data_IF_394187699324
#
_entry.id   IF_394187699324
#
_cell.length_a   1.000
_cell.length_b   1.000
_cell.length_c   1.000
_cell.angle_alpha   90.00
_cell.angle_beta   90.00
_cell.angle_gamma   90.00
#
_symmetry.space_group_name_H-M   'P 1'
#
loop_
_entity.id
_entity.type
_entity.pdbx_description
1 polymer ?
#
# COMPACT_ATOMS: atom_id res chain seq x y z
N UNK A 1 19.90 -3.13 -15.77
CA UNK A 1 18.79 -2.37 -17.03
C UNK A 1 18.17 -1.51 -15.78
N UNK A 2 17.51 -0.22 -15.82
CA UNK A 2 17.17 0.34 -15.07
C UNK A 2 15.50 0.57 -16.26
N UNK A 3 14.54 1.02 -15.15
CA UNK A 3 13.16 1.16 -15.52
C UNK A 3 12.32 2.62 -15.39
N UNK A 4 11.83 2.79 -16.21
CA UNK A 4 10.63 3.96 -16.68
C UNK A 4 9.38 3.43 -16.88
N UNK A 5 8.51 4.17 -15.91
CA UNK A 5 6.92 3.92 -16.04
C UNK A 5 6.22 5.63 -16.48
N UNK A 6 5.29 4.91 -17.59
CA UNK A 6 4.40 6.05 -18.71
C UNK A 6 3.43 5.52 -17.95
N UNK A 7 2.93 6.28 -17.19
CA UNK A 7 1.30 6.57 -17.39
C UNK A 7 0.25 7.82 -18.41
N UNK A 8 -0.36 7.23 -19.09
CA UNK A 8 -1.01 7.88 -20.54
C UNK A 8 -2.45 7.65 -20.19
N UNK A 9 -2.96 8.51 -20.21
CA UNK A 9 -4.62 9.22 -19.62
C UNK A 9 -5.20 10.72 -19.45
N UNK A 10 -5.77 11.40 -19.58
CA UNK A 10 -6.00 12.76 -19.20
C UNK A 10 -7.03 12.85 -17.78
N UNK A 11 -7.56 11.42 -17.45
CA UNK A 11 -7.93 11.27 -15.87
C UNK A 11 -7.07 10.92 -15.02
N UNK A 12 -5.43 10.36 -15.42
CA UNK A 12 -4.97 9.86 -14.79
C UNK A 12 -4.06 11.23 -14.68
N UNK A 13 -3.66 11.97 -15.55
CA UNK A 13 -3.08 13.59 -15.43
C UNK A 13 -3.91 14.18 -14.54
N UNK A 14 -5.02 14.21 -14.41
CA UNK A 14 -5.71 15.06 -13.76
C UNK A 14 -5.98 14.44 -11.97
N UNK A 15 -5.82 13.66 -12.01
CA UNK A 15 -5.91 13.06 -10.87
C UNK A 15 -7.40 12.88 -10.23
N UNK A 16 -8.15 12.00 -11.43
CA UNK A 16 -9.23 11.93 -10.94
C UNK A 16 -9.13 10.58 -10.26
N UNK A 17 -8.52 9.79 -11.03
CA UNK A 17 -8.17 8.21 -11.32
C UNK A 17 -7.00 8.19 -10.36
N UNK A 18 -7.15 6.97 -9.54
CA UNK A 18 -5.62 6.66 -9.05
C UNK A 18 -4.66 5.96 -9.55
N UNK A 19 -3.68 5.97 -10.02
CA UNK A 19 -2.41 5.28 -11.02
C UNK A 19 -1.96 3.89 -10.14
N UNK A 20 -3.11 3.43 -10.30
CA UNK A 20 -3.03 1.76 -9.62
C UNK A 20 -1.76 0.36 -10.57
N UNK A 21 -2.04 1.02 -11.92
CA UNK A 21 -1.29 0.20 -12.59
C UNK A 21 0.36 0.36 -12.90
N UNK A 22 0.81 1.78 -13.02
CA UNK A 22 2.08 2.08 -12.42
C UNK A 22 2.84 1.35 -10.97
N UNK A 23 1.43 1.56 -9.72
CA UNK A 23 2.48 0.53 -8.73
C UNK A 23 2.41 -0.64 -9.01
N UNK A 24 1.88 -1.72 -9.82
CA UNK A 24 1.74 -2.78 -10.36
C UNK A 24 2.77 -3.13 -10.88
N UNK A 25 3.21 -2.05 -12.13
CA UNK A 25 4.59 -2.53 -13.01
C UNK A 25 5.50 -2.30 -12.03
N UNK A 26 5.78 -1.44 -11.56
CA UNK A 26 7.24 -0.95 -10.55
C UNK A 26 7.35 -2.56 -9.84
N UNK A 27 6.32 -2.91 -8.51
CA UNK A 27 6.58 -3.95 -8.01
C UNK A 27 7.09 -5.03 -8.91
N UNK A 28 6.62 -5.86 -9.85
CA UNK A 28 6.69 -6.65 -11.18
C UNK A 28 7.99 -6.38 -11.50
N UNK A 29 8.40 -5.16 -11.80
CA UNK A 29 10.01 -4.90 -12.19
C UNK A 29 10.58 -4.76 -11.74
N UNK A 30 10.81 -4.59 -10.33
CA UNK A 30 11.45 -4.64 -8.82
C UNK A 30 11.67 -6.16 -8.69
N UNK A 31 10.80 -6.96 -8.43
CA UNK A 31 10.86 -8.94 -8.91
C UNK A 31 12.00 -9.31 -9.97
N UNK A 32 11.96 -8.29 -11.18
CA UNK A 32 13.40 -8.90 -12.32
C UNK A 32 14.39 -8.57 -11.78
N UNK A 33 14.74 -7.71 -10.70
CA UNK A 33 15.55 -6.74 -10.13
C UNK A 33 16.23 -5.24 -11.34
N UNK A 34 14.84 -5.15 -11.85
CA UNK A 34 15.29 -4.03 -12.74
C UNK A 34 14.40 -2.65 -11.99
N UNK A 35 15.20 -2.20 -11.56
CA UNK A 35 14.79 -0.84 -10.25
C UNK A 35 13.71 0.11 -11.26
N UNK A 36 13.04 0.89 -10.82
CA UNK A 36 12.26 1.83 -11.67
C UNK A 36 12.88 3.03 -11.15
N UNK A 37 13.36 3.94 -11.42
CA UNK A 37 13.83 5.09 -11.55
C UNK A 37 13.11 6.46 -11.89
N UNK A 38 12.10 6.61 -12.49
CA UNK A 38 11.40 7.48 -13.18
C UNK A 38 9.85 6.80 -13.26
N UNK A 39 8.88 7.37 -12.25
CA UNK A 39 7.60 7.89 -13.27
C UNK A 39 7.39 9.21 -13.81
N UNK A 40 6.08 9.05 -14.85
CA UNK A 40 5.89 9.97 -15.54
C UNK A 40 4.23 9.87 -15.60
N UNK A 41 3.52 10.65 -15.73
CA UNK A 41 2.08 10.66 -16.12
C UNK A 41 1.94 12.28 -17.06
N UNK A 42 1.37 11.76 -18.43
CA UNK A 42 0.89 12.19 -19.19
C UNK A 42 -0.03 12.25 -19.86
N UNK A 43 -1.15 13.63 -20.53
CA UNK A 43 -2.54 13.57 -20.79
C UNK A 43 -2.26 12.85 -21.74
N UNK A 44 -3.97 12.90 -22.71
CA UNK A 44 -3.69 12.51 -24.41
C UNK A 44 -3.38 13.60 -25.26
N UNK A 45 -2.53 14.35 -25.05
CA UNK A 45 -1.89 15.03 -25.42
C UNK A 45 -0.58 15.13 -26.68
N UNK A 46 -0.32 14.45 -28.26
CA UNK A 46 0.13 14.15 -29.15
C UNK A 46 1.99 14.55 -28.54
N UNK A 47 1.76 16.13 -28.41
CA UNK A 47 3.61 16.61 -28.33
C UNK A 47 4.10 16.35 -27.19
N UNK A 48 3.20 16.03 -25.73
CA UNK A 48 3.65 16.24 -24.34
C UNK A 48 4.09 14.71 -24.41
N UNK A 49 3.08 13.86 -25.11
CA UNK A 49 3.52 12.31 -25.51
C UNK A 49 5.28 12.21 -25.80
N UNK A 50 5.11 12.80 -26.94
CA UNK A 50 6.30 12.34 -27.71
C UNK A 50 7.59 13.33 -27.12
N UNK A 51 7.58 14.20 -26.46
CA UNK A 51 8.38 14.97 -25.46
C UNK A 51 8.60 13.66 -24.36
N UNK A 52 7.82 13.55 -23.57
CA UNK A 52 8.17 12.37 -22.61
C UNK A 52 9.15 11.44 -22.68
N UNK A 53 8.68 10.64 -24.20
CA UNK A 53 8.90 9.62 -24.56
C UNK A 53 10.52 9.71 -25.12
N UNK A 54 10.73 10.89 -25.50
CA UNK A 54 12.15 11.03 -26.23
C UNK A 54 13.08 11.31 -24.85
N UNK A 55 12.39 11.95 -23.38
CA UNK A 55 12.92 12.38 -22.84
C UNK A 55 13.31 10.63 -21.84
N UNK A 56 12.38 9.87 -21.76
CA UNK A 56 12.51 8.36 -21.04
C UNK A 56 13.76 7.79 -22.04
N UNK A 57 13.41 7.80 -23.61
CA UNK A 57 14.57 6.90 -24.30
C UNK A 57 16.07 7.03 -24.19
N UNK A 58 16.28 8.81 -23.50
CA UNK A 58 17.72 8.88 -23.00
C UNK A 58 18.20 8.23 -21.68
N UNK A 59 17.36 8.09 -20.94
CA UNK A 59 17.61 7.85 -19.34
C UNK A 59 17.15 6.78 -19.27
N UNK A 60 16.43 6.08 -19.85
CA UNK A 60 15.86 4.39 -19.67
C UNK A 60 16.24 3.38 -20.28
N UNK A 61 16.47 2.16 -19.82
CA UNK A 61 16.85 1.27 -20.69
C UNK A 61 15.98 0.49 -20.79
N UNK A 62 14.71 0.46 -20.38
CA UNK A 62 13.16 -0.04 -20.15
C UNK A 62 12.62 1.19 -19.95
N UNK A 63 11.29 0.96 -20.85
CA UNK A 63 10.33 1.89 -20.86
C UNK A 63 8.87 0.98 -20.50
N UNK A 64 8.28 1.11 -19.61
CA UNK A 64 6.90 0.40 -19.77
C UNK A 64 5.56 1.46 -20.05
N UNK A 65 5.14 1.67 -20.77
CA UNK A 65 3.88 2.50 -20.49
C UNK A 65 2.48 1.53 -20.39
N UNK A 66 1.26 3.11 -20.23
CA UNK A 66 0.04 1.64 -19.98
C UNK A 66 -1.03 3.40 -20.55
N UNK A 67 -1.73 2.73 -21.26
CA UNK A 67 -2.86 3.73 -21.49
C UNK A 67 -2.25 3.74 -22.90
N UNK A 68 -3.82 4.45 -23.50
CA UNK A 68 -3.93 5.34 -25.07
C UNK A 68 -3.80 4.36 -26.26
N UNK A 69 -4.13 2.87 -26.03
CA UNK A 69 -3.87 1.49 -27.20
C UNK A 69 -5.10 1.41 -27.89
N UNK A 70 -6.19 1.92 -27.55
CA UNK A 70 -7.75 2.24 -28.10
C UNK A 70 -7.60 2.49 -29.26
N UNK A 71 -8.64 2.21 -29.44
CA UNK A 71 -9.72 2.97 -30.78
C UNK A 71 -10.01 3.93 -31.39
N UNK A 72 -10.21 5.12 -30.14
CA UNK A 72 -10.53 6.25 -29.69
C UNK A 72 -9.67 7.69 -30.37
N UNK A 73 -9.89 8.40 -31.08
CA UNK A 73 -9.46 9.78 -31.18
C UNK A 73 -8.37 9.99 -30.08
N UNK A 74 -8.35 9.79 -29.09
CA UNK A 74 -7.85 10.42 -28.02
C UNK A 74 -6.55 9.33 -27.45
N UNK A 75 -7.03 7.68 -28.02
CA UNK A 75 -5.61 6.96 -27.91
C UNK A 75 -4.69 6.89 -29.10
N UNK A 76 -3.72 8.02 -28.71
CA UNK A 76 -2.70 8.63 -29.15
C UNK A 76 -1.47 7.96 -28.97
N UNK A 77 -1.00 6.64 -28.44
CA UNK A 77 0.40 5.85 -27.57
C UNK A 77 1.08 5.64 -28.62
N UNK A 78 0.19 5.34 -30.08
CA UNK A 78 0.76 4.54 -31.02
C UNK A 78 1.61 5.45 -31.96
N UNK A 79 1.16 6.49 -32.38
CA UNK A 79 1.38 8.03 -33.27
C UNK A 79 2.51 8.71 -32.33
N UNK A 80 2.47 8.69 -31.15
CA UNK A 80 3.45 9.21 -30.29
C UNK A 80 4.33 8.53 -30.40
N UNK A 81 4.78 6.96 -30.36
CA UNK A 81 5.88 6.58 -29.95
C UNK A 81 6.61 6.62 -30.97
N UNK A 82 5.57 6.61 -32.48
CA UNK A 82 6.24 6.29 -34.09
C UNK A 82 6.99 7.59 -34.30
N UNK A 83 6.24 8.52 -33.83
CA UNK A 83 6.77 10.12 -33.81
C UNK A 83 8.15 10.35 -33.22
N UNK A 84 7.39 10.10 -31.50
CA UNK A 84 9.15 9.76 -30.77
C UNK A 84 10.83 9.40 -31.34
N UNK A 85 9.96 8.11 -31.83
CA UNK A 85 11.57 6.97 -32.21
C UNK A 85 11.76 7.31 -33.76
N UNK A 86 11.03 8.06 -34.42
CA UNK A 86 10.73 9.43 -35.62
C UNK A 86 11.37 7.69 -36.84
N UNK A 87 9.92 7.13 -36.56
CA UNK A 87 9.40 6.20 -37.28
C UNK A 87 8.26 5.88 -37.86
N UNK A 88 7.57 5.28 -38.78
CA UNK A 88 6.19 5.41 -39.79
C UNK A 88 5.47 4.35 -39.18
N UNK A 89 4.59 4.70 -39.01
CA UNK A 89 3.29 3.58 -38.61
C UNK A 89 3.11 2.69 -39.84
N UNK A 90 3.23 1.29 -39.69
CA UNK A 90 2.56 0.85 -40.32
C UNK A 90 2.12 -0.27 -39.93
N UNK A 91 0.92 -0.94 -41.24
CA UNK A 91 -0.05 -1.79 -40.84
C UNK A 91 0.51 -3.59 -40.69
N UNK A 92 0.99 -3.87 -39.62
CA UNK A 92 0.55 -5.34 -39.62
C UNK A 92 -0.48 -6.26 -39.73
N UNK A 93 -0.29 -7.21 -41.09
CA UNK A 93 -1.46 -8.01 -41.41
C UNK A 93 -1.89 -8.76 -40.37
N UNK A 94 -0.85 -9.82 -39.37
CA UNK A 94 -0.98 -10.41 -38.84
C UNK A 94 -2.09 -10.26 -37.62
N UNK A 95 -1.55 -9.06 -36.70
CA UNK A 95 -2.36 -8.09 -35.97
C UNK A 95 -4.20 -8.01 -36.37
N UNK A 96 -3.82 -7.17 -37.29
CA UNK A 96 -5.39 -7.09 -38.56
C UNK A 96 -6.21 -8.33 -38.80
N UNK A 97 -5.54 -9.49 -38.89
CA UNK A 97 -6.48 -10.70 -39.01
C UNK A 97 -6.85 -11.13 -37.43
N UNK A 98 -5.48 -11.44 -36.52
CA UNK A 98 -5.97 -11.15 -35.13
C UNK A 98 -7.31 -10.83 -34.72
N UNK A 99 -7.12 -9.49 -34.77
CA UNK A 99 -8.10 -8.38 -34.78
C UNK A 99 -9.73 -8.85 -35.24
N UNK A 100 -10.01 -9.29 -36.31
CA UNK A 100 -10.84 -9.70 -37.24
C UNK A 100 -11.15 -10.94 -36.19
N UNK A 101 -10.57 -11.91 -36.42
CA UNK A 101 -10.58 -12.88 -35.41
C UNK A 101 -11.47 -13.36 -34.18
N UNK A 102 -10.98 -12.03 -33.89
CA UNK A 102 -11.43 -11.27 -32.11
C UNK A 102 -12.77 -11.04 -31.94
N UNK A 103 -13.08 -9.93 -33.33
CA UNK A 103 -14.50 -9.65 -33.26
C UNK A 103 -15.58 -10.83 -33.57
N UNK A 104 -15.15 -11.39 -34.50
CA UNK A 104 -15.86 -13.04 -35.65
C UNK A 104 -16.12 -13.93 -34.24
N UNK A 105 -15.40 -13.88 -33.23
CA UNK A 105 -15.15 -15.19 -31.98
C UNK A 105 -16.67 -14.53 -31.34
N UNK A 106 -16.76 -12.88 -31.64
CA UNK A 106 -17.77 -12.03 -30.24
C UNK A 106 -18.52 -12.08 -31.27
N UNK A 107 -18.98 -12.48 -31.93
CA UNK A 107 -20.04 -12.57 -32.79
C UNK A 107 -20.24 -11.18 -33.23
N UNK A 108 -19.65 -9.97 -33.65
CA UNK A 108 -19.81 -8.31 -33.44
C UNK A 108 -18.49 -8.31 -35.15
N UNK A 109 -19.39 -7.65 -35.58
CA UNK A 109 -19.04 -6.57 -36.56
C UNK A 109 -17.39 -5.80 -36.45
N UNK A 110 -16.01 -5.75 -36.84
CA UNK A 110 -15.27 -5.19 -36.29
C UNK A 110 -15.50 -3.85 -37.16
N UNK A 111 -15.68 -2.46 -35.82
CA UNK A 111 -15.57 -1.38 -36.30
C UNK A 111 -14.48 -0.92 -37.30
N UNK A 112 -14.13 -0.22 -38.53
CA UNK A 112 -13.37 0.07 -39.17
C UNK A 112 -12.47 0.67 -38.63
N UNK A 113 -12.64 1.86 -37.00
CA UNK A 113 -11.64 2.40 -36.75
C UNK A 113 -10.72 1.71 -36.14
N UNK A 114 -11.04 0.62 -35.69
CA UNK A 114 -10.43 -0.96 -35.02
C UNK A 114 -9.44 -1.04 -35.74
N UNK A 115 -8.91 -0.93 -37.27
CA UNK A 115 -7.87 -0.94 -38.04
C UNK A 115 -6.74 -0.16 -37.31
N UNK A 116 -6.78 1.20 -36.66
CA UNK A 116 -5.63 1.62 -36.20
C UNK A 116 -4.86 0.95 -35.07
N UNK A 117 -5.58 -0.03 -34.59
CA UNK A 117 -4.82 -1.34 -33.39
C UNK A 117 -4.01 -2.05 -33.73
N UNK A 118 -3.96 -2.31 -35.52
CA UNK A 118 -3.13 -3.20 -36.48
C UNK A 118 -1.94 -2.02 -36.95
N UNK A 119 -1.61 -0.77 -36.19
CA UNK A 119 -0.67 -0.37 -36.85
C UNK A 119 0.33 -0.20 -35.85
N UNK A 120 1.41 -0.38 -36.03
CA UNK A 120 2.95 -0.09 -35.57
C UNK A 120 3.76 0.81 -35.89
N UNK A 121 4.71 1.45 -34.71
CA UNK A 121 5.66 1.90 -35.53
C UNK A 121 6.88 0.85 -36.12
N UNK A 122 7.21 1.64 -36.87
CA UNK A 122 8.42 0.69 -38.06
C UNK A 122 9.49 -0.62 -37.38
N UNK A 123 9.29 -1.66 -37.37
CA UNK A 123 10.21 -2.36 -36.82
C UNK A 123 10.01 -2.69 -35.05
N UNK A 124 8.50 -2.15 -34.70
CA UNK A 124 8.45 -3.18 -33.67
C UNK A 124 7.42 -4.22 -33.64
N UNK A 125 7.18 -4.91 -32.54
CA UNK A 125 6.55 -6.68 -32.48
C UNK A 125 5.33 -6.46 -32.05
N UNK A 126 4.31 -6.52 -32.37
CA UNK A 126 2.81 -6.70 -31.30
C UNK A 126 3.17 -7.66 -30.11
N UNK A 127 2.78 -7.05 -29.04
CA UNK A 127 2.39 -7.86 -27.80
C UNK A 127 0.63 -8.13 -27.78
N UNK A 128 0.98 -9.68 -28.21
CA UNK A 128 -0.65 -10.61 -27.92
C UNK A 128 -1.28 -10.09 -26.05
N UNK A 129 -2.59 -9.86 -26.95
CA UNK A 129 -3.82 -9.00 -26.13
C UNK A 129 -4.43 -10.30 -26.01
N UNK A 130 -4.44 -12.00 -24.93
CA UNK A 130 -5.26 -12.32 -25.29
C UNK A 130 -6.71 -12.20 -25.00
N UNK A 131 -7.27 -11.26 -24.33
CA UNK A 131 -8.39 -10.75 -23.70
C UNK A 131 -9.16 -9.08 -24.38
N UNK A 132 -8.32 -8.61 -24.68
CA UNK A 132 -8.68 -7.19 -25.40
C UNK A 132 -8.59 -6.82 -26.87
N UNK A 133 -9.17 -5.96 -27.10
CA UNK A 133 -8.93 -6.10 -28.91
C UNK A 133 -7.50 -4.94 -28.92
N UNK A 134 -7.00 -4.50 -28.14
CA UNK A 134 -5.51 -3.41 -28.31
C UNK A 134 -4.59 -4.45 -28.00
N UNK A 135 -3.56 -4.77 -28.66
CA UNK A 135 -2.09 -5.36 -28.94
C UNK A 135 -0.96 -4.54 -28.02
N UNK A 136 -0.33 -4.97 -27.06
CA UNK A 136 0.95 -3.96 -27.21
C UNK A 136 1.89 -3.83 -27.75
N UNK A 137 3.05 -2.88 -27.44
CA UNK A 137 4.24 -2.79 -28.96
C UNK A 137 5.70 -2.93 -28.06
N UNK A 138 6.11 -3.37 -28.54
CA UNK A 138 7.49 -3.69 -28.67
C UNK A 138 8.60 -3.73 -29.16
N UNK A 139 9.62 -2.01 -29.14
CA UNK A 139 10.10 -1.56 -29.74
C UNK A 139 11.44 -1.03 -29.29
N UNK A 140 12.42 -1.59 -30.33
CA UNK A 140 13.46 -1.24 -29.79
C UNK A 140 14.27 -0.21 -30.14
N UNK A 141 14.20 1.17 -29.45
CA UNK A 141 14.83 2.71 -29.85
C UNK A 141 16.43 3.14 -29.73
N UNK A 142 17.18 2.42 -30.97
CA UNK A 142 18.30 3.06 -30.96
C UNK A 142 18.50 4.66 -29.83
N UNK A 143 19.91 4.50 -29.44
CA UNK A 143 20.37 5.79 -28.98
C UNK A 143 21.68 5.72 -28.73
N UNK A 144 22.21 7.07 -28.04
CA UNK A 144 23.64 7.66 -28.23
C UNK A 144 24.56 6.86 -27.39
N UNK A 145 24.15 5.61 -26.54
CA UNK A 145 24.79 5.12 -25.57
C UNK A 145 24.31 4.08 -25.55
N UNK A 146 25.02 2.46 -25.86
CA UNK A 146 24.21 1.01 -25.79
C UNK A 146 24.30 1.06 -24.68
N UNK A 147 23.03 -0.13 -24.08
CA UNK A 147 22.38 -1.45 -25.07
C UNK A 147 21.15 0.10 -25.88
N UNK A 148 20.90 -0.32 -26.82
CA UNK A 148 19.26 0.39 -27.08
C UNK A 148 18.37 0.79 -26.14
N UNK A 149 17.56 1.50 -25.74
CA UNK A 149 16.15 1.52 -24.85
C UNK A 149 15.24 0.69 -25.99
N UNK A 150 14.55 -0.30 -24.65
CA UNK A 150 13.06 -0.72 -24.70
C UNK A 150 12.05 0.20 -24.36
N UNK A 151 11.15 -0.13 -25.29
CA UNK A 151 9.51 0.19 -25.40
C UNK A 151 8.66 -0.49 -25.45
N UNK A 152 7.94 -0.42 -24.54
CA UNK A 152 7.10 -1.87 -24.23
C UNK A 152 5.40 -0.87 -23.88
N UNK A 153 4.54 -1.06 -24.66
CA UNK A 153 3.35 -0.38 -24.42
C UNK A 153 2.20 -1.31 -24.42
N UNK A 154 1.46 -1.00 -23.03
CA UNK A 154 0.54 -2.10 -22.75
C UNK A 154 -1.12 -1.23 -22.32
N UNK A 155 -1.67 -2.39 -22.47
CA UNK A 155 -3.03 -0.98 -22.50
C UNK A 155 -3.35 -0.54 -21.42
N UNK A 156 -4.70 -0.22 -20.81
CA UNK A 156 -4.87 0.92 -19.50
C UNK A 156 -5.78 0.57 -18.98
N UNK A 157 -6.21 -0.89 -19.08
CA UNK A 157 -7.08 -1.52 -18.56
C UNK A 157 -6.53 -2.52 -18.02
N UNK A 158 -6.51 -2.58 -16.24
CA UNK A 158 -5.44 -3.75 -15.45
C UNK A 158 -5.42 -4.93 -15.50
N UNK A 159 -6.86 -5.25 -16.44
CA UNK A 159 -6.69 -7.01 -16.24
C UNK A 159 -5.70 -7.27 -17.36
N UNK A 160 -6.12 -6.73 -18.55
CA UNK A 160 -5.23 -6.78 -20.11
C UNK A 160 -3.90 -6.63 -19.51
N UNK A 161 -4.01 -5.66 -19.01
CA UNK A 161 -2.06 -4.95 -18.40
C UNK A 161 -1.54 -6.51 -17.94
N UNK A 162 -1.87 -7.02 -16.85
CA UNK A 162 -1.55 -7.99 -15.72
C UNK A 162 -1.18 -9.04 -17.02
N UNK A 163 -2.56 -9.64 -17.72
CA UNK A 163 -2.38 -10.69 -18.25
C UNK A 163 -0.92 -11.00 -19.33
N UNK A 164 -0.88 -9.63 -20.11
CA UNK A 164 -0.14 -9.24 -21.19
C UNK A 164 1.48 -9.75 -20.77
N UNK A 165 1.63 -9.11 -19.15
CA UNK A 165 2.62 -8.96 -18.89
C UNK A 165 3.67 -10.30 -18.26
N UNK A 166 2.33 -10.70 -17.99
CA UNK A 166 3.04 -12.57 -17.51
C UNK A 166 3.12 -13.58 -18.40
N UNK A 167 2.47 -12.85 -19.20
CA UNK A 167 2.34 -13.76 -20.51
C UNK A 167 3.75 -13.52 -21.69
N UNK A 168 3.88 -12.17 -21.90
CA UNK A 168 4.63 -11.83 -22.79
C UNK A 168 6.06 -11.32 -22.18
N UNK A 169 5.86 -9.81 -21.56
CA UNK A 169 6.85 -8.90 -21.14
C UNK A 169 7.63 -9.79 -20.23
N UNK A 170 7.23 -9.80 -18.83
CA UNK A 170 8.78 -11.02 -17.88
C UNK A 170 9.30 -11.55 -18.56
N UNK A 171 8.59 -12.41 -19.75
CA UNK A 171 9.48 -13.56 -20.53
C UNK A 171 10.46 -12.60 -21.22
N UNK A 172 9.94 -11.84 -22.13
CA UNK A 172 10.37 -10.70 -22.88
C UNK A 172 11.89 -10.21 -22.42
N UNK A 173 11.94 -9.74 -20.88
CA UNK A 173 12.70 -8.75 -19.91
C UNK A 173 13.46 -9.90 -19.38
N UNK A 174 13.02 -11.07 -19.08
CA UNK A 174 14.06 -12.04 -18.65
C UNK A 174 15.25 -12.48 -20.10
N UNK A 175 14.83 -12.62 -21.07
CA UNK A 175 15.72 -12.67 -22.23
C UNK A 175 16.58 -11.75 -22.90
N UNK A 176 16.31 -10.39 -22.41
CA UNK A 176 17.05 -9.36 -22.30
C UNK A 176 18.27 -9.05 -21.21
N UNK A 177 18.15 -10.00 -20.18
CA UNK A 177 18.97 -10.25 -19.03
C UNK A 177 18.39 -9.78 -17.80
N UNK A 178 17.09 -9.42 -17.68
CA UNK A 178 16.76 -9.45 -16.44
C UNK A 178 16.26 -10.57 -15.54
N UNK A 179 16.60 -10.52 -14.22
CA UNK A 179 16.32 -11.76 -13.78
C UNK A 179 17.79 -12.48 -12.86
N UNK A 180 19.10 -11.96 -13.65
CA UNK A 180 20.47 -11.86 -13.40
C UNK A 180 20.58 -11.71 -11.60
N UNK A 181 19.16 -10.57 -11.38
CA UNK A 181 19.63 -10.20 -10.16
C UNK A 181 18.48 -10.09 -9.93
N UNK A 182 17.63 -10.90 -8.50
CA UNK A 182 16.26 -10.95 -8.08
C UNK A 182 16.19 -9.69 -6.92
N UNK A 183 15.53 -9.12 -6.31
CA UNK A 183 15.06 -8.38 -5.20
C UNK A 183 14.21 -8.67 -4.27
N UNK A 184 14.77 -8.57 -3.27
CA UNK A 184 13.52 -9.18 -2.17
C UNK A 184 13.12 -7.88 -0.96
N UNK A 185 11.87 -8.18 -0.37
CA UNK A 185 11.92 -6.99 0.50
C UNK A 185 11.37 -7.17 1.55
N UNK A 186 11.60 -6.44 2.86
CA UNK A 186 11.24 -7.76 3.86
C UNK A 186 10.62 -6.21 4.61
N UNK A 187 9.34 -6.33 5.39
CA UNK A 187 9.00 -4.85 6.14
C UNK A 187 8.84 -5.23 7.82
N UNK A 188 9.38 -4.34 8.65
CA UNK A 188 9.00 -4.26 9.91
C UNK A 188 8.24 -3.21 10.13
N UNK A 189 7.39 -3.61 10.81
CA UNK A 189 6.25 -2.37 11.89
C UNK A 189 6.32 -2.56 12.56
N UNK A 190 6.79 -0.66 13.02
CA UNK A 190 7.06 -0.29 14.40
C UNK A 190 5.88 0.68 14.80
N UNK A 191 5.40 0.66 16.33
CA UNK A 191 4.64 1.56 16.68
C UNK A 191 5.42 2.16 18.23
N UNK A 192 4.55 3.44 18.28
CA UNK A 192 5.03 3.84 19.61
C UNK A 192 6.02 4.95 19.63
N UNK A 193 7.25 5.00 18.79
CA UNK A 193 8.17 6.51 18.37
C UNK A 193 8.09 6.71 17.04
N UNK A 194 8.39 8.16 17.34
CA UNK A 194 8.36 8.55 15.72
C UNK A 194 10.01 8.29 14.29
N UNK A 195 10.15 8.40 13.45
CA UNK A 195 10.55 8.19 12.73
C UNK A 195 11.84 8.52 13.00
N UNK A 196 12.41 9.79 13.29
CA UNK A 196 13.62 10.36 13.89
C UNK A 196 14.33 9.41 15.59
N UNK A 197 13.40 9.07 16.48
CA UNK A 197 13.51 8.11 16.96
C UNK A 197 14.24 6.80 16.74
N UNK A 198 13.48 6.74 16.25
CA UNK A 198 13.63 4.82 15.28
C UNK A 198 14.81 4.74 14.64
N UNK A 199 15.16 6.18 13.89
CA UNK A 199 16.40 6.35 12.98
C UNK A 199 17.73 6.18 14.17
N UNK A 200 17.48 6.98 15.18
CA UNK A 200 18.51 7.30 15.73
C UNK A 200 19.18 5.92 16.93
N UNK A 201 17.84 4.80 17.22
CA UNK A 201 18.06 3.67 17.43
C UNK A 201 18.59 2.63 16.47
N UNK A 202 18.85 2.87 15.37
CA UNK A 202 19.49 2.43 14.40
C UNK A 202 20.68 2.80 13.29
N UNK A 203 21.71 3.01 14.26
CA UNK A 203 22.38 3.90 13.94
C UNK A 203 23.63 3.48 12.71
N UNK A 204 23.89 4.04 11.88
CA UNK A 204 24.11 3.61 10.92
C UNK A 204 23.50 2.11 10.18
N UNK A 205 22.43 2.27 10.09
CA UNK A 205 21.57 1.00 9.09
C UNK A 205 20.77 2.11 8.48
N UNK A 206 20.60 3.07 8.51
CA UNK A 206 19.68 3.74 7.55
C UNK A 206 20.36 4.28 6.64
N UNK A 207 21.25 4.18 5.77
CA UNK A 207 22.01 4.68 4.80
C UNK A 207 22.26 4.16 3.15
N UNK A 208 22.09 5.47 2.57
CA UNK A 208 22.28 5.07 1.05
C UNK A 208 23.53 4.13 0.81
N UNK A 209 23.42 3.10 0.07
CA UNK A 209 24.65 2.66 -0.75
C UNK A 209 25.22 1.15 -0.06
N UNK A 210 24.65 0.74 1.28
CA UNK A 210 24.27 -0.64 1.78
C UNK A 210 23.84 -1.58 1.44
N UNK A 211 24.01 -2.62 1.50
CA UNK A 211 23.11 -3.79 1.14
C UNK A 211 23.56 -4.52 2.26
N UNK A 212 22.10 -5.37 2.26
CA UNK A 212 20.75 -5.01 2.21
C UNK A 212 20.74 -3.15 2.52
N UNK A 213 20.05 -2.65 1.84
CA UNK A 213 19.20 -1.11 2.04
C UNK A 213 18.02 -1.21 3.04
N UNK A 214 18.40 -0.53 3.92
CA UNK A 214 17.06 0.07 5.09
C UNK A 214 16.45 1.34 5.00
N UNK A 215 15.28 0.94 4.07
CA UNK A 215 14.59 2.75 4.24
C UNK A 215 13.55 2.36 5.54
N UNK A 216 13.50 3.56 6.06
CA UNK A 216 12.23 4.25 6.93
C UNK A 216 11.07 5.31 6.35
N UNK A 217 10.09 4.83 6.66
CA UNK A 217 8.57 5.01 6.67
C UNK A 217 7.69 5.52 7.11
N UNK A 218 7.02 6.71 7.69
CA UNK A 218 6.06 6.51 8.31
C UNK A 218 4.83 6.76 7.01
N UNK A 219 3.87 5.49 7.59
CA UNK A 219 2.41 4.78 7.25
C UNK A 219 1.08 5.25 8.38
N UNK A 220 0.53 6.36 7.69
CA UNK A 220 -0.54 6.55 8.84
C UNK A 220 -0.12 7.02 10.11
N UNK A 221 0.13 6.26 10.90
CA UNK A 221 0.54 6.11 12.39
C UNK A 221 1.57 5.41 12.88
N UNK A 222 2.28 4.52 11.99
CA UNK A 222 3.06 3.61 12.38
C UNK A 222 4.29 4.12 11.43
N UNK A 223 5.20 3.22 11.75
CA UNK A 223 7.02 3.20 11.10
C UNK A 223 7.28 2.11 10.37
N UNK A 224 7.64 1.67 9.36
CA UNK A 224 7.35 0.90 8.37
C UNK A 224 9.14 0.85 8.19
N UNK A 225 10.02 -0.27 8.34
CA UNK A 225 11.01 -0.17 8.29
C UNK A 225 10.98 -0.72 6.58
N UNK A 226 11.64 -1.22 5.52
CA UNK A 226 11.61 -1.74 4.67
C UNK A 226 13.21 -2.16 4.48
N UNK A 227 13.06 -3.75 4.59
CA UNK A 227 14.86 -4.24 4.17
C UNK A 227 14.76 -4.73 2.74
N UNK A 228 15.57 -3.99 1.78
CA UNK A 228 16.11 -4.23 0.60
C UNK A 228 17.13 -5.21 0.41
N UNK A 229 17.18 -6.05 -0.10
CA UNK A 229 18.37 -7.15 -0.54
C UNK A 229 18.02 -7.98 -2.11
N UNK A 230 19.59 -7.57 -2.48
CA UNK A 230 19.33 -7.93 -4.57
C UNK A 230 20.26 -8.67 -4.51
N UNK A 231 20.05 -10.42 -5.02
CA UNK A 231 20.75 -11.62 -4.57
C UNK A 231 20.77 -12.35 -6.06
N UNK A 232 21.44 -13.36 -6.88
CA UNK A 232 21.58 -13.96 -7.57
C UNK A 232 19.76 -15.56 -7.16
N UNK A 233 19.73 -15.93 -5.79
CA UNK A 233 18.13 -16.21 -5.64
C UNK A 233 17.83 -15.87 -4.55
N UNK A 234 16.09 -16.17 -4.35
CA UNK A 234 15.64 -15.86 -3.46
C UNK A 234 15.94 -16.45 -1.94
N UNK A 235 16.78 -17.01 -1.84
CA UNK A 235 17.25 -17.87 -0.62
C UNK A 235 18.69 -16.90 -0.22
N UNK A 236 19.57 -16.66 -1.40
CA UNK A 236 20.56 -15.41 -1.19
C UNK A 236 19.86 -14.24 -0.28
N UNK A 237 18.69 -13.98 -1.13
CA UNK A 237 18.16 -12.53 -0.40
C UNK A 237 17.71 -12.64 0.49
N UNK A 238 16.85 -13.63 0.89
CA UNK A 238 16.53 -13.94 2.52
C UNK A 238 17.64 -14.42 3.37
N UNK A 239 18.82 -15.20 3.22
CA UNK A 239 19.95 -14.82 3.78
C UNK A 239 20.58 -13.70 3.97
N UNK A 240 20.69 -12.47 3.30
CA UNK A 240 21.30 -11.69 3.26
C UNK A 240 20.12 -10.22 4.50
N UNK A 241 18.72 -10.66 4.40
CA UNK A 241 17.94 -9.63 4.96
C UNK A 241 17.93 -10.13 6.45
N UNK A 242 17.55 -11.49 6.92
CA UNK A 242 17.15 -11.90 8.26
C UNK A 242 18.50 -11.47 9.41
N UNK A 243 19.62 -11.58 9.16
CA UNK A 243 20.66 -10.84 10.13
C UNK A 243 20.45 -9.34 10.26
N UNK A 244 19.93 -8.57 9.52
CA UNK A 244 19.42 -6.92 9.88
C UNK A 244 18.03 -7.49 10.54
N UNK A 245 17.16 -8.05 9.99
CA UNK A 245 15.93 -7.89 10.68
C UNK A 245 15.97 -8.19 12.10
N UNK A 246 17.11 -9.66 12.84
CA UNK A 246 17.16 -9.87 13.59
C UNK A 246 17.67 -8.69 14.48
N UNK A 247 18.65 -7.70 14.09
CA UNK A 247 19.24 -6.73 14.50
C UNK A 247 18.37 -5.35 15.13
N UNK A 248 17.54 -5.24 14.04
CA UNK A 248 16.45 -4.49 14.32
C UNK A 248 15.42 -4.77 15.22
N UNK A 249 14.95 -6.06 15.81
CA UNK A 249 14.25 -6.31 16.45
C UNK A 249 14.88 -6.46 17.79
N UNK A 250 16.65 -6.42 17.91
CA UNK A 250 17.21 -6.55 19.15
C UNK A 250 17.28 -5.08 19.96
N UNK A 251 16.96 -3.61 18.37
CA UNK A 251 17.06 -3.12 19.22
C UNK A 251 16.25 -2.13 19.32
N UNK A 252 15.04 -2.08 18.80
CA UNK A 252 14.24 -1.53 18.94
C UNK A 252 12.84 -2.23 19.71
N UNK A 253 13.13 -4.14 19.99
CA UNK A 253 12.08 -4.63 21.14
C UNK A 253 10.85 -4.51 20.98
N UNK A 254 10.54 -4.09 22.08
CA UNK A 254 8.81 -3.92 21.96
C UNK A 254 8.31 -2.78 21.04
N UNK A 255 8.69 -2.05 20.16
CA UNK A 255 8.47 -1.33 19.22
C UNK A 255 7.98 -1.82 18.12
N UNK A 256 8.66 -2.73 18.05
CA UNK A 256 7.95 -3.82 16.62
C UNK A 256 7.05 -4.81 16.73
N UNK A 257 6.22 -4.68 16.16
CA UNK A 257 4.77 -5.58 16.02
C UNK A 257 4.90 -6.39 15.30
N UNK A 258 5.13 -6.25 14.07
CA UNK A 258 5.02 -6.82 13.14
C UNK A 258 6.45 -7.07 11.87
N UNK A 259 5.41 -7.24 10.65
CA UNK A 259 6.47 -8.18 9.94
C UNK A 259 5.06 -7.78 8.35
N UNK A 260 5.44 -7.55 7.45
CA UNK A 260 5.15 -7.48 6.02
C UNK A 260 3.54 -7.11 6.45
N UNK A 261 2.90 -8.25 5.94
CA UNK A 261 1.18 -7.32 6.07
C UNK A 261 0.31 -7.44 7.68
N UNK A 262 1.15 -7.70 8.57
CA UNK A 262 0.80 -7.42 9.98
C UNK A 262 0.54 -6.11 10.25
N UNK A 263 -1.25 -6.35 10.74
CA UNK A 263 -1.41 -4.81 11.65
C UNK A 263 -1.34 -4.85 12.94
N UNK A 264 -1.52 -4.32 13.84
CA UNK A 264 -1.73 -4.17 14.70
C UNK A 264 -2.60 -5.02 15.69
N UNK A 265 -3.70 -5.06 15.29
CA UNK A 265 -4.47 -6.22 15.32
C UNK A 265 -4.18 -7.68 14.87
N UNK A 266 -3.37 -7.84 14.31
CA UNK A 266 -2.63 -8.89 13.87
C UNK A 266 -1.78 -9.82 15.26
N UNK A 267 -1.35 -8.88 15.53
CA UNK A 267 -0.40 -8.84 16.36
C UNK A 267 -1.10 -8.90 18.47
N UNK A 268 -2.03 -7.86 17.95
CA UNK A 268 -2.86 -8.98 19.44
C UNK A 268 -3.75 -9.89 19.19
N UNK A 269 -4.42 -9.84 18.26
CA UNK A 269 -5.27 -11.65 18.17
C UNK A 269 -4.41 -12.80 18.75
N UNK A 270 -3.07 -12.72 17.64
CA UNK A 270 -2.21 -13.57 18.08
C UNK A 270 -1.54 -13.92 19.62
N UNK A 271 -1.25 -12.73 20.15
CA UNK A 271 -0.94 -12.57 21.28
C UNK A 271 -2.63 -12.93 22.45
N UNK A 272 -3.14 -12.51 21.91
CA UNK A 272 -4.70 -12.98 23.45
C UNK A 272 -4.73 -14.94 22.78
N UNK A 273 -4.44 -15.20 21.99
CA UNK A 273 -4.67 -16.66 21.44
C UNK A 273 -3.11 -17.57 22.34
N UNK A 274 -1.92 -16.95 22.34
CA UNK A 274 -0.85 -17.43 23.14
C UNK A 274 -1.18 -17.45 24.19
N UNK A 275 -1.82 -16.47 25.07
CA UNK A 275 -2.06 -16.19 26.36
C UNK A 275 -3.30 -17.14 26.56
N UNK A 276 -3.95 -17.34 25.71
CA UNK A 276 -5.86 -17.77 26.08
C UNK A 276 -6.21 -16.75 26.99
N UNK A 277 -5.97 -15.53 26.34
CA UNK A 277 -7.22 -14.38 27.04
C UNK A 277 -8.02 -13.90 26.23
N UNK A 278 -9.02 -13.55 26.78
CA UNK A 278 -10.17 -13.03 25.97
C UNK A 278 -10.39 -11.38 25.93
N UNK A 279 -10.98 -10.51 25.06
CA UNK A 279 -10.68 -9.48 25.06
C UNK A 279 -12.33 -8.58 24.70
N UNK A 280 -12.60 -7.91 25.48
CA UNK A 280 -13.99 -7.02 24.96
C UNK A 280 -13.51 -5.42 24.66
N UNK A 281 -14.17 -4.58 24.37
CA UNK A 281 -13.45 -3.44 23.73
C UNK A 281 -14.92 -2.28 24.36
N UNK A 282 -14.83 -0.95 24.23
CA UNK A 282 -16.14 -0.26 24.31
C UNK A 282 -14.98 1.71 23.64
N UNK A 283 -16.18 1.80 23.03
CA UNK A 283 -15.60 2.57 22.13
C UNK A 283 -16.52 3.55 22.29
N UNK A 284 -16.01 5.27 22.38
CA UNK A 284 -16.65 6.49 22.28
C UNK A 284 -15.84 7.86 21.50
N UNK A 285 -15.64 8.10 20.18
CA UNK A 285 -14.94 8.85 19.83
C UNK A 285 -14.47 8.14 18.44
N UNK A 286 -13.68 6.77 18.21
CA UNK A 286 -13.63 5.97 17.18
C UNK A 286 -14.52 5.29 16.29
N UNK A 287 -15.76 5.49 16.81
CA UNK A 287 -16.89 4.87 15.72
C UNK A 287 -16.76 3.65 15.33
N UNK A 288 -16.41 2.44 16.42
CA UNK A 288 -16.36 1.09 16.02
C UNK A 288 -14.86 0.68 15.44
N UNK A 289 -13.66 1.16 14.76
CA UNK A 289 -12.81 0.84 14.48
C UNK A 289 -11.79 -0.11 15.32
N UNK A 290 -12.12 -0.19 16.61
CA UNK A 290 -10.79 -0.41 17.46
C UNK A 290 -11.87 -2.34 17.21
N UNK A 291 -13.05 -2.43 17.35
CA UNK A 291 -13.85 -3.43 16.89
C UNK A 291 -13.79 -3.84 15.49
N UNK A 292 -13.98 -3.02 14.72
CA UNK A 292 -14.25 -3.31 13.36
C UNK A 292 -13.05 -3.96 13.01
N UNK A 293 -11.77 -3.89 13.30
CA UNK A 293 -10.64 -3.66 12.89
C UNK A 293 -10.00 -5.36 13.27
N UNK A 294 -10.61 -5.57 14.95
CA UNK A 294 -10.12 -7.23 15.60
C UNK A 294 -11.29 -7.87 15.18
N UNK A 295 -12.80 -7.46 14.77
CA UNK A 295 -13.73 -8.85 13.54
C UNK A 295 -13.17 -8.91 12.94
N UNK A 296 -12.40 -8.18 11.90
CA UNK A 296 -11.75 -8.30 10.76
C UNK A 296 -10.59 -9.46 10.70
N UNK A 297 -10.19 -9.66 11.52
CA UNK A 297 -8.95 -10.61 11.87
C UNK A 297 -9.79 -12.16 11.75
N UNK A 298 -9.20 -13.25 10.78
CA UNK A 298 -10.22 -14.01 10.40
C UNK A 298 -9.94 -15.16 11.81
N UNK A 299 -8.86 -15.18 12.56
CA UNK A 299 -8.53 -15.85 13.48
C UNK A 299 -8.74 -15.11 14.97
N UNK A 300 -9.80 -14.05 14.93
CA UNK A 300 -10.60 -13.57 16.50
C UNK A 300 -11.43 -14.25 17.09
N UNK A 301 -12.14 -15.06 16.45
CA UNK A 301 -13.20 -15.64 16.91
C UNK A 301 -12.92 -16.55 18.13
N UNK A 302 -13.45 -16.55 19.31
CA UNK A 302 -13.02 -17.04 20.64
C UNK A 302 -12.27 -16.28 21.47
N UNK A 303 -11.23 -15.56 20.93
CA UNK A 303 -10.76 -14.24 21.56
C UNK A 303 -10.78 -13.17 21.78
N UNK A 304 -11.83 -12.45 20.87
CA UNK A 304 -12.67 -11.26 20.52
C UNK A 304 -13.79 -11.18 20.65
N UNK A 305 -14.68 -10.75 22.15
CA UNK A 305 -15.79 -10.84 22.14
C UNK A 305 -17.10 -10.27 22.14
N UNK A 306 -15.96 -9.21 20.93
CA UNK A 306 -17.51 -7.97 21.05
C UNK A 306 -17.04 -6.94 21.41
N UNK A 307 -17.76 -6.06 21.46
CA UNK A 307 -17.41 -4.64 22.21
C UNK A 307 -18.96 -3.56 21.98
N UNK A 308 -18.87 -2.38 22.48
CA UNK A 308 -19.87 -1.82 22.75
C UNK A 308 -19.63 -0.51 22.12
N UNK A 309 -20.38 0.39 21.12
CA UNK A 309 -19.64 1.70 20.25
C UNK A 309 -20.99 2.18 20.83
N UNK A 310 -20.68 3.86 21.17
CA UNK A 310 -21.35 4.49 21.36
C UNK A 310 -21.63 6.16 21.43
N UNK A 311 -22.35 6.86 21.01
CA UNK A 311 -22.10 7.90 20.26
C UNK A 311 -21.85 8.96 21.47
N UNK A 312 -22.29 8.67 22.88
CA UNK A 312 -22.12 9.37 23.89
C UNK A 312 -22.37 8.90 25.15
N UNK A 313 -22.78 9.52 26.49
CA UNK A 313 -22.44 9.20 27.67
C UNK A 313 -23.58 8.56 28.25
N UNK A 314 -24.93 8.39 27.79
CA UNK A 314 -26.48 8.06 27.91
C UNK A 314 -26.57 6.93 27.42
N UNK A 315 -25.83 6.82 26.26
CA UNK A 315 -26.02 5.30 25.27
C UNK A 315 -25.13 3.97 26.17
N UNK A 316 -23.68 4.68 26.38
CA UNK A 316 -22.88 3.92 27.20
C UNK A 316 -23.69 3.78 29.08
N UNK A 317 -23.99 4.61 29.39
CA UNK A 317 -24.83 4.34 30.24
C UNK A 317 -25.80 2.42 30.48
N UNK A 318 -26.47 2.76 29.69
CA UNK A 318 -27.40 2.18 29.37
C UNK A 318 -27.19 0.78 29.15
N UNK A 319 -25.86 1.12 27.74
CA UNK A 319 -25.44 -0.55 27.50
C UNK A 319 -24.15 -0.65 28.39
N UNK A 320 -23.80 -0.33 29.56
CA UNK A 320 -22.49 -0.89 30.45
C UNK A 320 -23.40 -0.70 31.95
N UNK A 321 -24.59 -0.36 32.32
CA UNK A 321 -25.42 -0.24 33.69
C UNK A 321 -23.93 1.01 34.02
N UNK A 322 -23.56 1.63 33.97
CA UNK A 322 -23.01 2.70 34.39
C UNK A 322 -23.78 4.03 35.13
N UNK A 323 -22.70 3.88 36.68
CA UNK A 323 -23.32 4.91 37.80
C UNK A 323 -23.66 5.66 36.85
N UNK A 324 -25.16 7.08 37.26
CA UNK A 324 -25.82 7.89 36.90
C UNK A 324 -24.93 9.02 37.41
N UNK A 325 -24.43 9.09 38.26
CA UNK A 325 -23.42 10.12 38.43
C UNK A 325 -22.06 10.44 37.86
N UNK A 326 -21.51 9.04 36.97
CA UNK A 326 -20.51 9.05 36.28
C UNK A 326 -20.01 9.71 35.36
N UNK A 327 -19.19 11.03 35.28
CA UNK A 327 -19.44 11.96 34.33
C UNK A 327 -20.76 13.19 34.22
N UNK A 328 -20.90 13.61 35.49
CA UNK A 328 -21.59 14.71 35.39
C UNK A 328 -21.01 15.81 35.51
N UNK A 329 -19.86 16.22 35.82
CA UNK A 329 -18.42 16.85 36.29
C UNK A 329 -17.57 16.90 35.12
N UNK A 330 -16.98 18.22 34.59
CA UNK A 330 -16.48 17.76 33.22
C UNK A 330 -14.86 17.57 33.81
N UNK A 331 -14.58 17.42 34.67
CA UNK A 331 -12.95 16.73 35.25
C UNK A 331 -13.96 15.08 35.68
N UNK A 332 -14.68 14.78 35.60
CA UNK A 332 -15.28 13.21 35.16
C UNK A 332 -15.25 12.62 33.62
N UNK A 333 -14.58 13.62 32.14
CA UNK A 333 -14.66 13.30 31.31
C UNK A 333 -13.45 12.49 30.96
N UNK A 334 -12.24 12.28 32.13
CA UNK A 334 -10.74 11.78 32.05
C UNK A 334 -10.62 10.39 32.08
N UNK A 335 -9.19 10.21 33.22
CA UNK A 335 -9.24 8.32 32.95
C UNK A 335 -9.91 7.71 34.35
N UNK A 336 -11.02 8.45 34.75
CA UNK A 336 -11.92 7.77 35.94
C UNK A 336 -13.18 7.75 35.08
N UNK A 337 -13.51 8.08 34.04
CA UNK A 337 -14.73 7.78 33.06
C UNK A 337 -14.06 6.23 32.15
N UNK A 338 -13.43 6.44 31.44
CA UNK A 338 -12.19 5.73 30.88
C UNK A 338 -12.37 3.98 31.72
N UNK A 339 -11.51 4.26 32.88
CA UNK A 339 -11.28 2.81 33.69
C UNK A 339 -13.12 2.58 33.96
N UNK A 340 -14.29 3.06 34.26
CA UNK A 340 -15.47 2.59 34.57
C UNK A 340 -15.89 1.95 33.38
N UNK A 341 -15.63 2.68 32.42
CA UNK A 341 -16.57 1.94 31.17
C UNK A 341 -15.22 0.57 30.53
N UNK A 342 -14.23 0.24 31.01
CA UNK A 342 -13.34 -0.85 30.47
C UNK A 342 -13.41 -1.96 31.76
N UNK A 343 -14.01 -1.27 32.76
CA UNK A 343 -14.05 -2.22 33.79
C UNK A 343 -15.73 -2.85 33.58
N UNK A 344 -16.80 -2.18 33.04
CA UNK A 344 -17.87 -2.38 32.71
C UNK A 344 -17.96 -3.23 31.89
N UNK A 345 -17.53 -2.56 30.68
CA UNK A 345 -17.73 -3.80 29.42
C UNK A 345 -16.58 -5.25 29.43
N UNK A 346 -15.80 -5.32 30.57
CA UNK A 346 -14.78 -6.22 30.98
C UNK A 346 -16.22 -7.56 31.52
N UNK A 347 -16.62 -6.88 32.35
CA UNK A 347 -17.30 -7.90 33.34
C UNK A 347 -18.64 -7.91 32.42
N UNK A 348 -19.84 -7.07 31.60
CA UNK A 348 -20.52 -7.40 30.59
C UNK A 348 -20.16 -8.84 29.72
N UNK A 349 -19.29 -8.98 29.14
CA UNK A 349 -18.84 -9.59 28.54
C UNK A 349 -17.75 -10.54 29.00
N UNK A 350 -18.21 -11.14 30.31
CA UNK A 350 -16.54 -11.94 31.17
C UNK A 350 -15.87 -12.14 30.36
N UNK A 351 -15.37 -11.17 29.71
CA UNK A 351 -13.74 -11.05 28.97
C UNK A 351 -12.54 -11.12 30.25
N UNK A 352 -11.31 -12.16 29.97
CA UNK A 352 -9.94 -11.54 30.42
C UNK A 352 -9.42 -9.67 30.73
N UNK A 353 -9.99 -9.27 29.50
CA UNK A 353 -9.45 -7.96 29.27
C UNK A 353 -10.57 -6.91 28.75
N UNK A 354 -10.57 -6.36 29.17
CA UNK A 354 -11.82 -5.35 29.26
C UNK A 354 -10.98 -4.20 28.59
N UNK A 355 -11.30 -3.39 27.06
CA UNK A 355 -10.28 -1.85 26.67
C UNK A 355 -11.34 -1.21 26.56
N UNK A 356 -10.96 0.47 26.73
CA UNK A 356 -12.08 1.22 26.98
C UNK A 356 -11.22 2.35 25.86
N UNK A 357 -12.10 3.38 25.13
CA UNK A 357 -11.35 4.45 24.19
C UNK A 357 -12.20 5.10 24.37
N UNK A 358 -11.91 6.75 24.35
CA UNK A 358 -12.46 8.29 24.39
C UNK A 358 -12.96 8.80 25.90
N UNK A 359 -14.11 9.71 25.73
CA UNK A 359 -14.28 9.97 24.44
C UNK A 359 -13.42 11.09 23.98
N UNK A 360 -13.89 11.88 22.41
CA UNK A 360 -12.39 12.33 22.00
C UNK A 360 -12.40 13.78 22.65
N UNK A 361 -11.89 14.65 22.90
CA UNK A 361 -11.63 15.45 23.42
C UNK A 361 -12.59 16.76 21.88
N UNK A 362 -13.28 17.60 22.39
CA UNK A 362 -13.80 18.64 21.12
C UNK A 362 -12.20 19.16 20.71
N UNK A 363 -11.97 19.35 19.49
CA UNK A 363 -10.67 19.78 18.75
C UNK A 363 -10.87 21.61 18.89
N UNK A 364 -9.65 22.06 19.31
CA UNK A 364 -9.77 23.03 19.43
C UNK A 364 -8.41 23.83 19.04
N UNK A 365 -8.23 24.63 17.96
CA UNK A 365 -7.00 24.86 17.13
C UNK A 365 -6.38 26.45 17.80
N UNK A 366 -6.95 26.93 18.65
CA UNK A 366 -6.72 28.28 19.37
C UNK A 366 -6.36 27.69 20.47
N UNK A 367 -6.12 25.96 21.08
CA UNK A 367 -5.72 25.81 22.51
C UNK A 367 -4.38 25.83 22.66
N UNK A 368 -3.98 26.09 23.61
CA UNK A 368 -2.51 26.72 23.93
C UNK A 368 -1.66 24.82 24.02
N UNK A 369 -3.02 24.32 24.71
CA UNK A 369 -2.26 22.88 24.62
C UNK A 369 -3.67 22.23 24.13
N UNK A 370 -2.80 20.83 23.52
CA UNK A 370 -3.87 19.69 23.05
C UNK A 370 -4.70 18.69 24.43
N UNK A 371 -5.97 19.08 24.09
CA UNK A 371 -6.30 18.62 25.35
C UNK A 371 -6.26 16.70 24.95
N UNK A 372 -5.96 16.23 26.27
CA UNK A 372 -5.48 13.92 26.07
C UNK A 372 -6.83 13.50 25.57
N UNK A 373 -6.14 12.61 24.74
CA UNK A 373 -7.44 11.31 24.41
C UNK A 373 -7.05 10.16 26.07
N UNK A 374 -8.21 9.64 26.48
CA UNK A 374 -8.11 8.95 27.47
C UNK A 374 -8.10 7.21 26.89
N UNK A 375 -7.24 6.19 27.31
CA UNK A 375 -7.42 4.92 26.78
C UNK A 375 -7.37 4.43 28.53
N UNK A 376 -8.68 2.84 28.57
CA UNK A 376 -7.90 2.17 29.87
C UNK A 376 -8.22 0.72 29.35
N UNK A 377 -7.58 -0.15 30.36
CA UNK A 377 -7.17 -1.27 30.17
C UNK A 377 -7.71 -2.32 31.34
N UNK A 378 -8.55 -2.36 31.35
CA UNK A 378 -8.85 -3.57 32.94
C UNK A 378 -8.89 -4.75 32.74
N UNK A 379 -8.02 -5.33 33.35
CA UNK A 379 -7.82 -6.93 33.69
C UNK A 379 -8.19 -7.39 35.22
N UNK A 380 -7.76 -8.50 35.60
CA UNK A 380 -8.15 -8.91 36.83
C UNK A 380 -7.35 -8.53 38.05
N UNK A 381 -6.05 -8.37 37.54
CA UNK A 381 -5.18 -7.54 39.12
C UNK A 381 -5.29 -6.21 38.94
N UNK A 382 -6.28 -5.64 38.27
CA UNK A 382 -6.10 -3.59 38.08
C UNK A 382 -6.44 -3.42 36.34
N UNK A 383 -6.55 -2.06 36.72
CA UNK A 383 -7.10 -1.14 35.58
C UNK A 383 -5.98 -0.30 35.12
N UNK A 384 -5.51 -0.38 33.73
CA UNK A 384 -4.27 0.62 33.75
C UNK A 384 -5.15 1.60 32.70
N UNK A 385 -4.43 3.29 33.09
CA UNK A 385 -4.92 4.04 32.24
C UNK A 385 -3.68 4.44 31.32
N UNK A 386 -3.87 5.17 30.16
CA UNK A 386 -2.95 5.97 29.35
C UNK A 386 -3.72 7.27 28.72
N UNK A 387 -3.34 8.44 29.08
CA UNK A 387 -3.86 9.61 28.38
C UNK A 387 -2.28 10.12 27.65
N UNK A 388 -2.90 10.43 26.40
CA UNK A 388 -2.06 10.99 25.08
C UNK A 388 -2.30 12.21 24.59
N UNK A 389 -1.73 12.98 24.62
CA UNK A 389 -2.08 14.36 24.12
C UNK A 389 -1.99 14.44 22.59
N UNK A 390 -3.11 14.88 21.61
CA UNK A 390 -3.13 14.78 20.64
C UNK A 390 -2.78 16.28 19.66
N UNK A 391 -1.85 16.44 19.04
CA UNK A 391 -1.19 17.65 18.19
C UNK A 391 -1.76 17.40 16.68
N UNK A 392 -2.35 15.91 16.23
CA UNK A 392 -1.95 15.82 14.91
C UNK A 392 -3.13 16.28 14.04
N UNK A 393 -3.44 16.25 13.30
CA UNK A 393 -4.18 16.29 12.00
C UNK A 393 -5.70 15.72 12.73
N UNK A 394 -6.41 16.81 12.65
CA UNK A 394 -7.75 15.41 13.16
C UNK A 394 -8.34 14.41 12.43
N UNK A 395 -7.64 14.37 10.99
CA UNK A 395 -8.30 12.96 9.86
C UNK A 395 -7.63 11.81 10.45
N UNK A 396 -6.39 12.09 11.04
CA UNK A 396 -6.29 10.60 11.21
C UNK A 396 -6.45 10.33 12.99
N UNK A 397 -6.76 11.13 13.67
CA UNK A 397 -7.55 11.15 15.00
C UNK A 397 -8.27 10.11 15.78
N UNK A 398 -8.90 9.04 14.65
CA UNK A 398 -9.39 7.77 14.80
C UNK A 398 -8.36 6.55 14.42
N UNK A 399 -7.63 7.08 13.74
CA UNK A 399 -6.61 5.98 13.26
C UNK A 399 -5.28 5.91 14.70
N UNK A 400 -4.81 6.76 14.89
CA UNK A 400 -4.45 7.09 15.95
C UNK A 400 -4.74 6.53 17.14
N UNK A 401 -5.86 7.00 17.66
CA UNK A 401 -6.62 6.16 18.79
C UNK A 401 -6.98 4.65 18.76
N UNK A 402 -7.07 3.92 18.07
CA UNK A 402 -6.97 2.58 17.18
C UNK A 402 -5.51 2.08 17.59
N UNK A 403 -4.95 2.77 16.82
CA UNK A 403 -3.47 1.96 17.13
C UNK A 403 -3.03 2.25 18.08
N UNK A 404 -3.24 3.25 19.20
CA UNK A 404 -2.66 3.38 20.70
C UNK A 404 -3.40 2.35 21.75
N UNK A 405 -4.96 1.96 21.43
CA UNK A 405 -5.50 0.96 22.27
C UNK A 405 -5.33 -0.07 22.15
N UNK A 406 -4.65 -0.65 20.81
CA UNK A 406 -4.53 -2.05 20.08
C UNK A 406 -3.10 -1.94 20.86
N UNK A 407 -2.22 -1.36 20.56
CA UNK A 407 -1.44 -1.41 21.37
C UNK A 407 -0.93 -1.65 22.94
N UNK A 408 -2.04 -0.93 23.91
CA UNK A 408 -2.15 -1.47 24.86
C UNK A 408 -2.52 -2.14 25.58
N UNK A 409 -2.81 -2.73 24.63
CA UNK A 409 -3.71 -4.18 24.97
C UNK A 409 -2.59 -5.44 24.48
N UNK A 410 -1.46 -4.80 23.40
CA UNK A 410 -0.51 -5.62 22.80
C UNK A 410 0.61 -5.50 23.87
N UNK A 411 1.11 -4.42 24.33
CA UNK A 411 1.86 -4.07 25.50
C UNK A 411 2.15 -5.47 27.03
N UNK A 412 0.56 -5.02 27.30
CA UNK A 412 -0.01 -5.92 28.56
C UNK A 412 -0.06 -7.57 28.38
N UNK A 413 0.02 -8.03 27.23
CA UNK A 413 0.06 -9.32 26.54
C UNK A 413 1.37 -9.98 26.38
N UNK A 414 2.14 -8.98 26.43
CA UNK A 414 3.59 -9.00 26.11
C UNK A 414 4.55 -8.98 27.24
N UNK A 415 3.72 -8.17 28.35
CA UNK A 415 4.30 -8.65 30.20
C UNK A 415 5.29 -7.20 30.45
#
# INVERSE_FOLDING_TARGET
MRAEIISIGDEIASGQILDTNSQWLSLRLEELGIPVLYHATVGDDLEAMVQVFQQAFRRSDVIVSTGGLGPTADDLTREALAKAARRKLVLDPQALEHLRQLFARRKRPMPKRNEIQAHFPEGARAVPNPNGTAPGIDLEVPRDRPPPCRFIALPGVPAEMKEMWYQSVAQLLRKLGAGQRIIRHRLVKCFGAGESQIESMLPGMVHRGQEPRVGITASQTTIVLRITAAGATEEACHAAIEPVVATIRQRLGKLVFGENDDELEDAVVRLLRQTSKTLATVEWGTAGQVADRLGGVAEAEGFYLGGVVAGGLAALRRALDLPADLGERPAAAGPGLVTAMAEACRKRFAAALGLAVGPFPKFDPAAAEPKPLHFALAAADGTTTKSIAFAGHPAILKVYSANHALDMVRLRLMG
#
